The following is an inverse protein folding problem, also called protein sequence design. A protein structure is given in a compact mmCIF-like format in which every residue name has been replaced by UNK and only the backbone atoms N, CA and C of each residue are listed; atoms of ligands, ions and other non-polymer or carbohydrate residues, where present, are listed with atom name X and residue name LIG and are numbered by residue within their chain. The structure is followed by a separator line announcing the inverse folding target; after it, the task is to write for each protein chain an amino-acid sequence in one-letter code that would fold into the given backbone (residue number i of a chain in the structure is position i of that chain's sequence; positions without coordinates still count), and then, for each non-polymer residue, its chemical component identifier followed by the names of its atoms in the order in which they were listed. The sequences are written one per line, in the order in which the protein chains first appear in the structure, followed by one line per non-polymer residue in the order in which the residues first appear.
data_IF_124943850360
#
_entry.id   IF_124943850360
#
_cell.length_a   1.000
_cell.length_b   1.000
_cell.length_c   1.000
_cell.angle_alpha   90.00
_cell.angle_beta   90.00
_cell.angle_gamma   90.00
#
_symmetry.space_group_name_H-M   'P 1'
#
loop_
_entity.id
_entity.type
_entity.pdbx_description
1 polymer ?
#
# COMPACT_ATOMS: atom_id res chain seq x y z
N UNK A 1 -2.60 -8.56 11.88
CA UNK A 1 -3.29 -8.40 10.26
C UNK A 1 -2.30 -9.07 9.16
N UNK A 2 -3.52 -11.04 9.27
CA UNK A 2 -2.79 -11.68 8.57
C UNK A 2 -3.73 -11.67 7.25
N UNK A 3 -2.51 -11.20 5.65
CA UNK A 3 -3.09 -11.20 4.35
C UNK A 3 -3.19 -12.48 3.84
N UNK A 4 -4.74 -12.72 3.40
CA UNK A 4 -5.05 -13.45 3.00
C UNK A 4 -4.74 -13.41 1.65
N UNK A 5 -3.85 -14.16 1.02
CA UNK A 5 -3.31 -14.33 -0.45
C UNK A 5 -4.55 -14.86 -1.88
N UNK A 6 -5.86 -15.28 -0.75
CA UNK A 6 -6.81 -15.58 -1.87
C UNK A 6 -7.23 -13.81 -2.58
N UNK A 7 -7.23 -14.36 -3.92
CA UNK A 7 -8.11 -13.28 -5.05
C UNK A 7 -6.94 -12.13 -5.31
N UNK A 8 -5.86 -12.26 -4.37
CA UNK A 8 -4.60 -11.30 -4.94
C UNK A 8 -4.16 -11.41 -6.38
N UNK A 9 -4.60 -12.19 -7.68
CA UNK A 9 -4.03 -12.38 -9.15
C UNK A 9 -5.22 -11.59 -9.50
N UNK A 10 -6.79 -11.95 -9.10
CA UNK A 10 -7.59 -11.55 -9.58
C UNK A 10 -7.88 -10.09 -9.45
N UNK A 11 -7.21 -9.61 -7.98
CA UNK A 11 -6.96 -7.53 -7.87
C UNK A 11 -6.06 -7.42 -8.75
N UNK A 12 -5.07 -7.85 -9.18
CA UNK A 12 -3.64 -7.33 -9.85
C UNK A 12 -4.52 -7.12 -11.40
N UNK A 13 -5.28 -8.52 -11.86
CA UNK A 13 -5.67 -8.39 -13.26
C UNK A 13 -7.48 -7.46 -13.05
N UNK A 14 -7.48 -7.36 -12.38
CA UNK A 14 -8.58 -5.92 -12.22
C UNK A 14 -7.91 -5.07 -12.67
N UNK A 15 -7.06 -4.23 -11.44
CA UNK A 15 -6.34 -3.34 -11.68
C UNK A 15 -6.18 -2.95 -12.85
N UNK A 16 -5.36 -3.73 -13.72
CA UNK A 16 -4.55 -3.50 -14.72
C UNK A 16 -5.71 -3.36 -15.98
N UNK A 17 -6.74 -4.47 -16.15
CA UNK A 17 -7.38 -4.77 -17.09
C UNK A 17 -8.84 -4.63 -17.00
N UNK A 18 -9.25 -5.22 -15.90
CA UNK A 18 -10.67 -5.33 -15.39
C UNK A 18 -11.50 -4.29 -15.29
N UNK A 19 -11.17 -2.72 -14.83
CA UNK A 19 -11.58 -1.60 -14.72
C UNK A 19 -11.91 -0.79 -16.19
N UNK A 20 -11.30 -1.16 -16.97
CA UNK A 20 -11.45 -0.63 -18.36
C UNK A 20 -12.73 -1.61 -18.82
N UNK A 21 -12.88 -2.82 -18.63
CA UNK A 21 -13.71 -3.67 -18.73
C UNK A 21 -15.01 -3.90 -18.11
N UNK A 22 -15.40 -2.71 -17.04
CA UNK A 22 -16.40 -2.93 -16.47
C UNK A 22 -16.51 -4.13 -15.91
N UNK A 23 -15.55 -4.82 -15.20
CA UNK A 23 -15.51 -5.87 -14.55
C UNK A 23 -16.10 -5.80 -12.63
N UNK A 24 -16.55 -5.91 -12.34
CA UNK A 24 -17.13 -6.40 -11.13
C UNK A 24 -15.48 -6.25 -9.85
N UNK A 25 -15.28 -5.60 -9.15
CA UNK A 25 -14.46 -5.05 -8.10
C UNK A 25 -14.21 -6.32 -7.48
N UNK A 26 -13.50 -7.62 -7.85
CA UNK A 26 -13.54 -8.73 -6.86
C UNK A 26 -13.40 -9.18 -5.41
N UNK A 27 -12.64 -7.92 -5.00
CA UNK A 27 -13.15 -7.93 -3.35
C UNK A 27 -14.19 -7.25 -2.96
N UNK A 28 -14.67 -7.46 -1.85
CA UNK A 28 -15.99 -6.71 -1.18
C UNK A 28 -15.63 -5.94 0.11
N UNK A 29 -16.00 -4.43 0.38
CA UNK A 29 -15.14 -3.71 1.04
C UNK A 29 -16.74 -4.46 2.04
N UNK A 30 -16.32 -4.48 3.26
CA UNK A 30 -17.07 -4.63 4.45
C UNK A 30 -16.27 -3.82 5.98
N UNK A 31 -17.25 -3.34 6.75
CA UNK A 31 -17.11 -2.28 7.67
C UNK A 31 -16.14 -2.81 8.66
N UNK A 32 -15.61 -4.40 8.95
CA UNK A 32 -14.70 -4.66 9.23
C UNK A 32 -13.06 -5.08 8.29
N UNK A 33 -13.49 -4.86 7.00
CA UNK A 33 -12.17 -4.84 5.95
C UNK A 33 -12.67 -3.71 4.86
N UNK A 34 -11.88 -2.51 5.27
CA UNK A 34 -11.96 -1.16 4.60
C UNK A 34 -11.02 -1.85 3.76
N UNK A 35 -9.63 -2.32 3.76
CA UNK A 35 -8.82 -2.30 2.89
C UNK A 35 -9.41 -3.71 2.08
N UNK A 36 -8.49 -3.33 0.63
CA UNK A 36 -8.60 -4.37 -0.47
C UNK A 36 -7.29 -5.36 0.22
N UNK A 37 -7.29 -6.73 -0.05
CA UNK A 37 -6.40 -7.47 0.13
C UNK A 37 -4.71 -7.00 -0.48
N UNK A 38 -4.52 -6.89 -1.66
CA UNK A 38 -3.55 -6.22 -2.60
C UNK A 38 -3.05 -5.18 -1.90
N UNK A 39 -3.79 -3.78 -1.29
CA UNK A 39 -3.69 -2.72 -0.45
C UNK A 39 -3.23 -3.33 0.83
N UNK A 40 -3.45 -4.31 1.22
CA UNK A 40 -2.89 -5.00 2.20
C UNK A 40 -1.51 -5.10 3.06
N UNK A 41 -1.25 -5.70 1.09
CA UNK A 41 0.05 -6.59 1.49
C UNK A 41 1.02 -5.46 1.20
N UNK A 42 0.71 -4.52 0.17
CA UNK A 42 1.50 -3.47 -0.42
C UNK A 42 1.88 -2.31 0.97
N UNK A 43 0.97 -2.10 1.88
CA UNK A 43 0.88 -1.19 3.04
C UNK A 43 1.86 -1.79 4.44
N UNK A 44 1.72 -3.41 4.36
CA UNK A 44 2.73 -4.20 5.03
C UNK A 44 4.20 -3.99 4.56
N UNK A 45 4.44 -4.58 3.21
CA UNK A 45 5.75 -4.05 2.54
C UNK A 45 6.31 -2.50 2.60
N UNK A 46 5.42 -1.68 2.61
CA UNK A 46 6.08 -0.20 2.74
C UNK A 46 6.31 -0.08 4.29
N UNK A 47 5.20 -0.41 5.29
CA UNK A 47 5.46 -0.15 6.93
C UNK A 47 6.78 -1.03 7.01
N UNK A 48 6.64 -2.42 6.92
CA UNK A 48 8.22 -3.35 7.44
C UNK A 48 9.30 -3.20 6.60
N UNK A 49 9.21 -3.07 5.63
CA UNK A 49 10.35 -2.80 4.77
C UNK A 49 10.97 -1.64 4.26
N UNK A 50 10.05 -1.16 3.07
CA UNK A 50 10.61 -0.18 2.09
C UNK A 50 11.06 0.91 2.90
N UNK A 51 10.00 1.93 4.52
CA UNK A 51 10.27 2.80 5.29
C UNK A 51 11.73 2.76 5.98
N UNK A 52 11.51 1.28 6.91
CA UNK A 52 13.29 1.56 7.38
C UNK A 52 14.03 1.54 6.35
N UNK A 53 14.10 0.81 5.59
CA UNK A 53 15.35 0.79 4.32
C UNK A 53 15.86 1.79 3.85
N UNK A 54 14.64 2.56 3.59
CA UNK A 54 14.70 4.20 3.36
C UNK A 54 14.76 5.04 3.97
N UNK A 55 14.79 5.01 5.51
CA UNK A 55 15.05 6.09 6.47
C UNK A 55 16.79 5.30 6.87
N UNK A 56 16.95 3.99 7.39
CA UNK A 56 18.17 3.73 7.87
C UNK A 56 19.16 4.19 6.81
N UNK A 57 19.33 3.58 5.33
CA UNK A 57 20.33 3.82 4.21
C UNK A 57 19.93 5.60 4.04
N UNK A 58 19.33 6.20 4.56
CA UNK A 58 19.80 7.81 4.44
C UNK A 58 19.79 8.22 5.65
N UNK A 59 19.67 7.96 6.57
CA UNK A 59 20.96 8.30 7.97
C UNK A 59 22.40 7.89 8.07
N UNK A 60 22.48 6.50 6.97
CA UNK A 60 23.59 5.45 6.93
C UNK A 60 24.32 7.17 5.94
N UNK A 61 23.62 6.88 4.78
CA UNK A 61 23.91 7.97 4.17
C UNK A 61 24.92 9.35 4.24
N UNK A 62 24.01 10.20 4.90
CA UNK A 62 24.51 11.42 5.33
C UNK A 62 25.37 11.23 6.19
N UNK A 63 25.99 10.40 7.01
CA UNK A 63 27.07 10.10 8.64
C UNK A 63 27.79 9.11 7.98
N UNK A 64 28.06 8.79 6.78
CA UNK A 64 29.02 8.05 6.21
C UNK A 64 30.56 8.70 6.23
N UNK A 65 30.24 9.91 6.01
CA UNK A 65 31.46 11.04 6.08
C UNK A 65 32.21 11.05 7.17
N UNK A 66 31.70 11.29 8.11
CA UNK A 66 31.74 11.44 9.94
C UNK A 66 32.06 10.46 10.30
N UNK A 67 31.65 9.19 9.88
CA UNK A 67 32.36 7.94 10.61
C UNK A 67 33.35 7.45 10.23
N UNK A 68 34.62 8.13 9.10
CA UNK A 68 35.02 7.61 8.36
C UNK A 68 36.39 8.69 9.05
N UNK A 69 35.87 9.54 8.87
CA UNK A 69 36.89 10.98 9.82
C UNK A 69 37.34 10.96 11.61
N UNK A 70 36.22 10.24 12.17
CA UNK A 70 36.27 9.80 13.82
C UNK A 70 36.40 8.61 13.89
N UNK A 71 36.73 7.64 13.50
CA UNK A 71 37.12 5.98 13.43
C UNK A 71 35.93 5.33 14.52
N UNK A 72 34.58 5.66 14.84
CA UNK A 72 33.98 5.02 15.41
C UNK A 72 33.51 3.64 14.47
N UNK A 73 33.74 2.37 14.66
CA UNK A 73 34.21 1.40 14.21
C UNK A 73 32.56 0.78 14.05
N UNK A 74 31.75 0.80 12.90
CA UNK A 74 30.76 0.26 12.36
C UNK A 74 30.31 0.03 11.48
N UNK A 75 31.21 0.59 10.69
CA UNK A 75 30.65 0.67 8.99
C UNK A 75 32.07 0.01 8.13
N UNK A 76 33.45 -0.53 8.54
CA UNK A 76 34.22 -0.73 8.10
C UNK A 76 33.72 -1.67 6.85
N UNK A 77 32.66 -2.28 7.18
CA UNK A 77 32.40 -3.91 5.92
C UNK A 77 31.69 -3.37 4.77
N UNK A 78 31.01 -2.31 5.17
CA UNK A 78 29.71 -1.86 4.03
C UNK A 78 29.77 -0.55 3.00
N UNK A 79 29.99 -0.95 1.80
CA UNK A 79 30.39 -0.55 0.99
C UNK A 79 29.94 0.92 0.54
N UNK A 80 30.23 2.14 0.52
CA UNK A 80 29.08 3.39 0.24
C UNK A 80 28.57 3.11 -1.15
N UNK A 81 29.00 2.71 -1.92
CA UNK A 81 28.17 2.11 -3.14
C UNK A 81 26.54 1.26 -2.63
N UNK A 82 26.50 0.40 -1.93
CA UNK A 82 25.91 -0.04 -1.67
C UNK A 82 24.61 0.39 -1.24
N UNK A 83 25.09 1.09 -0.08
CA UNK A 83 24.01 2.24 0.98
C UNK A 83 23.53 2.99 -0.50
N UNK A 84 24.20 3.63 -1.39
CA UNK A 84 23.68 4.36 -2.25
C UNK A 84 22.97 3.82 -3.45
N UNK A 85 23.16 2.62 -3.75
CA UNK A 85 22.55 1.43 -4.42
C UNK A 85 20.89 1.42 -3.56
N UNK A 86 21.02 0.80 -2.76
CA UNK A 86 19.61 0.25 -1.82
C UNK A 86 18.98 1.76 -1.87
N UNK A 87 19.29 2.63 -1.23
CA UNK A 87 18.51 3.86 -0.95
C UNK A 87 18.24 4.56 -2.39
N UNK A 88 18.83 4.77 -3.22
CA UNK A 88 18.39 5.04 -4.42
C UNK A 88 17.34 4.22 -5.25
N UNK A 89 17.42 2.96 -4.76
CA UNK A 89 15.99 1.77 -5.08
C UNK A 89 14.85 1.96 -4.28
N UNK A 90 15.47 2.33 -2.97
CA UNK A 90 14.37 2.33 -2.39
C UNK A 90 13.02 3.66 -2.75
N UNK A 91 14.27 4.81 -3.29
CA UNK A 91 13.53 6.52 -3.12
C UNK A 91 12.58 5.92 -5.30
N UNK A 92 13.40 5.04 -5.86
CA UNK A 92 12.52 4.54 -7.00
C UNK A 92 11.08 4.03 -6.83
N UNK A 93 11.31 2.68 -5.52
CA UNK A 93 9.59 2.21 -5.82
C UNK A 93 9.10 2.93 -4.53
N UNK A 94 9.35 3.96 -3.94
CA UNK A 94 8.50 4.97 -3.30
C UNK A 94 7.78 5.72 -4.20
N UNK A 95 8.52 5.98 -5.41
CA UNK A 95 7.65 6.75 -6.32
C UNK A 95 6.66 6.24 -6.75
N UNK A 96 7.42 4.92 -7.64
CA UNK A 96 5.97 4.08 -8.18
C UNK A 96 5.08 3.93 -7.36
N UNK A 97 5.16 3.63 -5.87
CA UNK A 97 4.27 3.36 -4.71
C UNK A 97 3.29 4.62 -4.93
N UNK A 98 4.01 5.92 -5.40
CA UNK A 98 2.80 6.93 -5.03
C UNK A 98 2.11 7.55 -6.52
N UNK A 99 2.42 6.93 -7.28
CA UNK A 99 1.91 6.98 -9.13
C UNK A 99 1.04 5.97 -8.57
N UNK A 100 1.27 4.75 -8.52
CA UNK A 100 0.09 3.63 -8.35
C UNK A 100 -0.99 3.82 -7.21
N UNK A 101 -1.02 4.25 -6.27
CA UNK A 101 -1.18 4.87 -5.16
C UNK A 101 -2.42 6.06 -5.49
N UNK A 102 -1.88 6.68 -6.06
CA UNK A 102 -2.16 8.51 -6.87
C UNK A 102 -3.46 7.50 -7.66
N UNK A 103 -3.31 6.94 -8.68
CA UNK A 103 -3.90 5.99 -9.67
C UNK A 103 -5.26 5.26 -8.96
N UNK A 104 -5.05 4.46 -7.81
CA UNK A 104 -5.54 3.60 -6.87
C UNK A 104 -7.01 4.53 -6.23
N UNK A 105 -6.53 5.80 -6.37
CA UNK A 105 -7.13 6.60 -5.28
C UNK A 105 -8.46 7.24 -6.29
N UNK A 106 -7.82 7.34 -7.74
CA UNK A 106 -8.45 7.90 -8.78
C UNK A 106 -9.92 6.82 -9.30
N UNK A 107 -9.34 5.17 -9.02
CA UNK A 107 -10.58 4.59 -9.64
C UNK A 107 -11.50 4.36 -8.74
N UNK A 108 -12.07 5.26 -7.98
CA UNK A 108 -13.32 5.29 -6.93
C UNK A 108 -14.48 5.06 -7.64
N UNK A 109 -15.83 5.18 -7.25
CA UNK A 109 -17.26 5.31 -7.75
C UNK A 109 -17.06 6.27 -8.80
N UNK A 110 -16.66 7.89 -8.15
CA UNK A 110 -15.87 9.19 -8.71
C UNK A 110 -14.46 9.09 -8.82
N UNK A 111 -13.44 10.01 -9.36
CA UNK A 111 -12.35 10.29 -9.28
C UNK A 111 -11.85 10.89 -8.22
N UNK A 112 -12.89 11.48 -7.42
CA UNK A 112 -12.62 12.52 -5.84
C UNK A 112 -13.26 11.72 -5.07
N UNK A 113 -14.07 10.39 -4.88
CA UNK A 113 -14.63 9.94 -3.90
C UNK A 113 -14.00 9.00 -3.11
N UNK A 114 -12.88 8.58 -3.05
CA UNK A 114 -11.59 8.01 -2.23
C UNK A 114 -10.87 9.27 -1.68
N UNK A 115 -10.49 10.58 -2.43
CA UNK A 115 -9.47 11.54 -1.97
C UNK A 115 -11.23 12.28 -1.46
N UNK A 116 -11.62 12.70 -1.33
CA UNK A 116 -12.93 13.10 -0.35
C UNK A 116 -13.04 12.32 1.17
N UNK A 117 -13.31 11.52 0.79
CA UNK A 117 -13.55 10.08 2.11
C UNK A 117 -11.65 10.52 2.94
N UNK A 118 -10.73 10.46 2.54
CA UNK A 118 -9.65 10.73 3.30
C UNK A 118 -9.63 11.63 4.11
N UNK A 119 -9.78 12.67 3.50
CA UNK A 119 -10.31 14.21 4.38
C UNK A 119 -11.20 14.51 4.98
N UNK A 120 -12.15 13.41 4.54
CA UNK A 120 -13.82 13.99 5.47
C UNK A 120 -13.70 12.74 6.62
N UNK A 121 -13.32 11.49 6.39
CA UNK A 121 -13.08 10.52 7.05
C UNK A 121 -14.42 9.49 6.45
N UNK A 122 -15.56 10.27 6.13
CA UNK A 122 -16.50 9.20 5.69
C UNK A 122 -16.87 8.71 4.32
N UNK A 123 -16.73 7.99 3.92
CA UNK A 123 -16.94 7.08 2.30
C UNK A 123 -18.43 7.04 2.38
N UNK A 124 -19.01 7.23 0.87
CA UNK A 124 -20.03 6.76 0.48
C UNK A 124 -20.19 5.96 -0.13
N UNK A 125 -20.81 5.02 0.59
CA UNK A 125 -20.50 3.64 0.02
C UNK A 125 -22.17 3.55 -1.25
N UNK A 126 -22.34 2.96 -2.04
CA UNK A 126 -23.14 2.91 -3.54
C UNK A 126 -24.17 1.37 -2.34
N UNK A 127 -25.56 1.76 -2.69
CA UNK A 127 -26.36 1.35 -2.60
C UNK A 127 -26.75 -0.67 -2.95
N UNK A 128 -26.08 -0.71 -3.91
CA UNK A 128 -25.45 -2.14 -4.39
C UNK A 128 -25.00 -2.89 -3.12
N UNK A 129 -23.72 -2.13 -2.70
CA UNK A 129 -23.16 -2.22 -1.69
C UNK A 129 -23.74 -2.79 0.10
N UNK A 130 -24.62 -1.39 0.30
CA UNK A 130 -25.40 -1.35 1.34
C UNK A 130 -26.35 -2.81 1.63
N UNK A 131 -27.12 -2.71 0.00
CA UNK A 131 -27.86 -3.92 0.23
C UNK A 131 -26.91 -5.32 0.59
N UNK A 132 -26.13 -5.51 0.18
CA UNK A 132 -25.30 -6.93 -0.03
C UNK A 132 -24.77 -7.01 1.91
N UNK A 133 -24.28 -6.09 2.25
CA UNK A 133 -24.05 -5.85 3.86
C UNK A 133 -25.39 -5.97 4.75
N UNK A 134 -26.20 -5.30 4.68
CA UNK A 134 -27.46 -5.77 5.21
C UNK A 134 -27.87 -7.94 5.27
N UNK A 135 -27.71 -7.92 3.96
CA UNK A 135 -27.75 -9.39 3.58
C UNK A 135 -27.43 -10.49 3.57
N UNK A 136 -25.60 -9.78 4.19
CA UNK A 136 -25.03 -10.47 5.18
C UNK A 136 -24.67 -10.96 6.69
N UNK A 137 -25.13 -9.35 7.31
CA UNK A 137 -25.01 -9.42 8.70
C UNK A 137 -26.61 -10.65 9.31
N UNK A 138 -27.90 -9.74 7.96
CA UNK A 138 -28.83 -11.18 8.75
C UNK A 138 -28.74 -12.64 8.91
N UNK A 139 -27.77 -12.94 7.71
CA UNK A 139 -27.05 -14.58 7.90
C UNK A 139 -25.94 -14.87 9.16
N UNK A 140 -25.80 -14.07 9.77
CA UNK A 140 -24.52 -13.90 10.61
C UNK A 140 -25.11 -13.72 11.75
N UNK A 141 -26.48 -13.15 11.85
CA UNK A 141 -27.64 -13.31 12.90
C UNK A 141 -28.19 -14.28 13.42
N UNK A 142 -28.84 -14.72 12.20
CA UNK A 142 -29.27 -16.60 12.04
C UNK A 142 -28.57 -17.60 12.67
N UNK A 143 -27.57 -17.47 12.30
CA UNK A 143 -26.33 -18.71 13.27
C UNK A 143 -26.11 -18.49 15.02
#
# INVERSE_FOLDING_TARGET
YLPSTKKLKEQIHYYLFGIFKGEKHPSHKSELSKLNPLQKLVYLGLKVVLIPVVVISGILYINYKTIDQNYIIVISEIPLNTIAVLHTLGAFLLITFLVVHVYMTTTGTTPTSNIKAMLTGYEEIDQETDNKIENQNEKENEQ
#
